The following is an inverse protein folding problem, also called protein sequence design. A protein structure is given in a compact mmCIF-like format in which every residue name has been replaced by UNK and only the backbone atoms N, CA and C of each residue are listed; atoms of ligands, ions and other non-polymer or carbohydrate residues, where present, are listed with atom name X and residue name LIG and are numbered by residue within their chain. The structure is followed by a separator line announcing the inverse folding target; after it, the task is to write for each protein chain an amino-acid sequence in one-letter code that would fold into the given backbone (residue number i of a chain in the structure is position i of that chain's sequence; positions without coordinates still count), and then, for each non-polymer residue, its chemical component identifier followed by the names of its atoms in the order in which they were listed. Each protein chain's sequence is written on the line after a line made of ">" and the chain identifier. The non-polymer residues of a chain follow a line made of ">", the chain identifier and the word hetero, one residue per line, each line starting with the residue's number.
data_IF_954260853664
#
_entry.id   IF_954260853664
#
_cell.length_a   1.000
_cell.length_b   1.000
_cell.length_c   1.000
_cell.angle_alpha   90.00
_cell.angle_beta   90.00
_cell.angle_gamma   90.00
#
_symmetry.space_group_name_H-M   'P 1'
#
loop_
_entity.id
_entity.type
_entity.pdbx_description
1 polymer ?
#
# COMPACT_ATOMS: atom_id res chain seq x y z
N UNK A 1 -3.06 -5.45 -30.94
CA UNK A 1 -1.84 -5.17 -30.74
C UNK A 1 -1.29 -5.59 -31.32
N UNK A 2 -0.38 -4.49 -32.26
CA UNK A 2 0.15 -4.30 -33.83
C UNK A 2 1.94 -5.50 -33.54
N UNK A 3 1.29 -6.02 -34.81
CA UNK A 3 2.93 -6.89 -34.45
C UNK A 3 4.42 -6.53 -34.57
N UNK A 4 4.23 -5.08 -35.00
CA UNK A 4 5.27 -4.83 -36.28
C UNK A 4 5.86 -3.46 -34.42
N UNK A 5 5.39 -3.11 -33.65
CA UNK A 5 5.92 -2.27 -32.95
C UNK A 5 5.21 -0.36 -33.60
N UNK A 6 4.39 -0.53 -34.47
CA UNK A 6 4.35 1.03 -35.14
C UNK A 6 3.63 1.77 -34.30
N UNK A 7 3.04 1.17 -33.62
CA UNK A 7 1.74 2.23 -32.48
C UNK A 7 2.79 2.03 -30.86
N UNK A 8 3.66 1.76 -30.97
CA UNK A 8 4.80 1.65 -29.69
C UNK A 8 4.58 3.61 -29.44
N UNK A 9 5.74 3.97 -30.37
CA UNK A 9 5.89 5.61 -29.68
C UNK A 9 4.75 6.53 -29.81
N UNK A 10 3.62 6.30 -30.47
CA UNK A 10 2.65 6.96 -30.12
C UNK A 10 1.53 7.25 -28.54
N UNK A 11 1.85 5.52 -28.39
CA UNK A 11 1.77 5.37 -27.21
C UNK A 11 2.35 5.99 -25.53
N UNK A 12 3.76 5.88 -26.39
CA UNK A 12 4.34 6.18 -25.15
C UNK A 12 4.66 7.71 -24.92
N UNK A 13 4.31 8.23 -25.93
CA UNK A 13 4.68 9.92 -25.89
C UNK A 13 2.98 10.53 -25.88
N UNK A 14 2.18 10.03 -25.67
CA UNK A 14 1.11 10.24 -24.90
C UNK A 14 0.52 10.14 -23.62
N UNK A 15 1.32 8.74 -23.00
CA UNK A 15 1.25 8.28 -21.86
C UNK A 15 2.45 9.47 -21.07
N UNK A 16 3.70 9.87 -21.70
CA UNK A 16 4.40 10.90 -20.90
C UNK A 16 3.69 12.13 -20.81
N UNK A 17 3.42 12.76 -21.83
CA UNK A 17 2.48 14.09 -22.13
C UNK A 17 1.04 14.10 -20.81
N UNK A 18 0.75 12.88 -20.37
CA UNK A 18 -0.58 13.24 -19.78
C UNK A 18 0.04 12.74 -18.59
N UNK A 19 0.89 12.03 -18.17
CA UNK A 19 1.45 11.37 -16.68
C UNK A 19 2.53 11.70 -16.50
N UNK A 20 3.63 12.39 -17.19
CA UNK A 20 4.85 12.84 -16.61
C UNK A 20 5.08 14.55 -17.14
N UNK A 21 4.18 14.89 -17.87
CA UNK A 21 4.82 16.45 -18.37
C UNK A 21 5.55 17.25 -17.18
N UNK A 22 5.19 17.03 -15.52
CA UNK A 22 6.00 17.67 -14.88
C UNK A 22 7.71 17.68 -14.87
N UNK A 23 7.61 16.52 -14.75
CA UNK A 23 9.48 16.46 -15.22
C UNK A 23 10.33 17.43 -16.58
N UNK A 24 9.07 18.19 -16.48
CA UNK A 24 9.96 19.01 -17.83
C UNK A 24 10.77 20.24 -17.62
N UNK A 25 11.24 20.52 -16.50
CA UNK A 25 12.14 21.44 -16.30
C UNK A 25 13.46 21.61 -16.08
N UNK A 26 13.61 20.24 -16.85
CA UNK A 26 15.44 19.93 -16.80
C UNK A 26 15.51 20.59 -18.05
N UNK A 27 16.53 21.43 -18.15
CA UNK A 27 16.84 22.56 -19.02
C UNK A 27 17.15 21.51 -20.73
N UNK A 28 16.41 22.39 -21.74
CA UNK A 28 16.55 21.07 -23.32
C UNK A 28 18.11 21.39 -23.42
N UNK A 29 19.06 20.76 -23.01
CA UNK A 29 20.57 20.07 -23.45
C UNK A 29 20.04 19.38 -24.38
N UNK A 30 21.07 19.14 -25.26
CA UNK A 30 21.28 18.37 -26.57
C UNK A 30 21.52 16.60 -26.11
N UNK A 31 21.15 16.35 -25.28
CA UNK A 31 20.63 14.55 -24.83
C UNK A 31 19.50 14.18 -23.93
N UNK A 32 18.47 14.29 -24.81
CA UNK A 32 17.12 14.22 -24.23
C UNK A 32 16.75 12.88 -23.77
N UNK A 33 16.69 11.99 -22.63
CA UNK A 33 16.16 10.76 -22.42
C UNK A 33 15.34 10.63 -23.24
N UNK A 34 15.47 10.01 -24.07
CA UNK A 34 13.81 9.19 -24.97
C UNK A 34 12.69 9.31 -24.01
N UNK A 35 11.52 9.24 -24.79
CA UNK A 35 10.51 9.70 -24.28
C UNK A 35 9.81 8.60 -23.42
N UNK A 36 10.85 7.00 -23.80
CA UNK A 36 10.60 5.73 -23.28
C UNK A 36 11.21 5.88 -22.18
N UNK A 37 12.35 6.37 -21.37
CA UNK A 37 13.23 6.72 -20.40
C UNK A 37 12.50 7.67 -19.63
N UNK A 38 11.98 8.47 -20.21
CA UNK A 38 10.91 9.27 -19.27
C UNK A 38 10.11 8.45 -18.86
N UNK A 39 9.24 8.00 -19.46
CA UNK A 39 7.94 7.08 -19.18
C UNK A 39 8.69 5.83 -17.30
N UNK A 40 9.75 5.35 -18.45
CA UNK A 40 10.45 3.92 -17.52
C UNK A 40 10.45 4.15 -15.88
N UNK A 41 11.32 5.90 -16.32
CA UNK A 41 11.37 6.23 -14.57
C UNK A 41 10.63 6.68 -13.82
N UNK A 42 9.43 7.44 -14.28
CA UNK A 42 8.15 7.95 -14.13
C UNK A 42 7.44 6.59 -13.43
N UNK A 43 7.30 5.48 -13.74
CA UNK A 43 6.47 4.35 -13.89
C UNK A 43 7.21 3.46 -12.50
N UNK A 44 8.62 3.78 -12.61
CA UNK A 44 9.06 3.12 -11.10
C UNK A 44 8.87 4.09 -10.29
N UNK A 45 9.30 5.24 -10.11
CA UNK A 45 8.48 6.27 -9.28
C UNK A 45 7.06 5.61 -8.77
N UNK A 46 6.07 5.73 -9.53
CA UNK A 46 4.92 4.96 -9.45
C UNK A 46 4.72 3.94 -8.76
N UNK A 47 5.39 2.77 -9.32
CA UNK A 47 5.39 1.79 -8.43
C UNK A 47 5.78 1.63 -7.28
N UNK A 48 7.32 1.80 -6.97
CA UNK A 48 7.62 2.13 -5.85
C UNK A 48 6.65 2.80 -4.84
N UNK A 49 6.09 3.53 -5.28
CA UNK A 49 4.63 4.68 -4.29
C UNK A 49 3.94 4.06 -4.20
N UNK A 50 3.55 2.99 -4.96
CA UNK A 50 2.07 2.79 -4.91
C UNK A 50 2.19 1.51 -3.71
N UNK A 51 3.50 0.41 -4.37
CA UNK A 51 3.13 -0.63 -3.34
C UNK A 51 3.65 -0.51 -2.44
N UNK A 52 4.71 0.11 -2.03
CA UNK A 52 5.20 0.86 -0.37
C UNK A 52 3.58 1.59 0.38
N UNK A 53 2.58 1.49 -0.65
CA UNK A 53 1.32 2.11 0.18
C UNK A 53 0.50 0.98 1.12
N UNK A 54 0.49 0.44 -0.42
CA UNK A 54 -0.03 -1.34 0.32
C UNK A 54 0.60 -2.06 1.36
N UNK A 55 1.43 -2.20 1.20
CA UNK A 55 2.42 -2.31 2.52
C UNK A 55 1.75 -2.23 3.88
N UNK A 56 2.07 -0.98 4.00
CA UNK A 56 2.15 -0.33 5.14
C UNK A 56 0.51 -0.08 5.85
N UNK A 57 -0.36 -0.46 4.68
CA UNK A 57 -1.55 -0.33 4.71
C UNK A 57 -2.74 -1.91 4.93
N UNK A 58 -1.69 -2.86 4.90
CA UNK A 58 -1.96 -4.51 4.94
C UNK A 58 -2.40 -4.84 3.72
N UNK A 59 -2.86 -4.10 2.37
CA UNK A 59 -3.15 -4.42 1.67
C UNK A 59 -2.65 -5.48 0.52
N UNK A 60 -3.77 -6.29 -0.01
CA UNK A 60 -3.01 -7.50 -0.55
C UNK A 60 -4.53 -7.56 -2.07
N UNK A 61 -3.17 -7.19 -3.34
CA UNK A 61 -4.25 -7.18 -4.71
C UNK A 61 -4.78 -8.46 -5.27
N UNK A 62 -3.40 -9.61 -4.80
CA UNK A 62 -4.29 -10.98 -5.37
C UNK A 62 -3.97 -11.68 -6.77
N UNK A 63 -4.09 -10.42 -7.40
CA UNK A 63 -3.54 -10.98 -8.82
C UNK A 63 -2.84 -9.86 -9.61
N UNK A 64 -1.52 -9.50 -9.96
CA UNK A 64 -0.47 -8.49 -10.17
C UNK A 64 -0.14 -8.88 -11.05
N UNK A 65 -0.84 -9.65 -12.58
CA UNK A 65 0.08 -9.69 -13.46
C UNK A 65 0.04 -8.12 -14.64
N UNK A 66 0.97 -8.16 -15.62
CA UNK A 66 1.29 -6.75 -15.96
C UNK A 66 0.08 -5.89 -16.51
N UNK A 67 -0.80 -6.63 -17.10
CA UNK A 67 -2.01 -6.35 -17.43
C UNK A 67 -2.87 -5.33 -16.59
N UNK A 68 -2.46 -5.69 -15.33
CA UNK A 68 -2.92 -4.98 -13.59
C UNK A 68 -2.03 -4.14 -13.21
N UNK A 69 -1.30 -3.65 -13.79
CA UNK A 69 -0.26 -2.77 -13.62
C UNK A 69 -0.01 -1.50 -14.04
N UNK A 70 -1.41 -0.26 -13.72
CA UNK A 70 -1.07 0.77 -14.69
C UNK A 70 0.10 1.51 -14.12
N UNK A 71 0.28 2.52 -15.51
CA UNK A 71 1.69 2.80 -15.89
C UNK A 71 1.33 4.50 -15.06
N UNK A 72 -0.02 4.94 -14.88
CA UNK A 72 0.17 6.01 -13.73
C UNK A 72 0.07 5.78 -12.43
N UNK A 73 0.31 4.76 -11.99
CA UNK A 73 0.86 3.86 -10.51
C UNK A 73 -0.81 4.11 -9.58
N UNK A 74 -1.61 3.62 -10.20
CA UNK A 74 -2.84 3.43 -9.89
C UNK A 74 -2.99 1.95 -9.55
N UNK A 75 -4.47 1.31 -8.04
CA UNK A 75 -5.10 0.13 -8.01
C UNK A 75 -6.10 -0.10 -9.16
N UNK A 76 -6.06 -1.13 -9.99
CA UNK A 76 -7.04 -1.27 -10.68
C UNK A 76 -7.42 -2.80 -10.80
N UNK A 77 -8.37 -2.87 -11.27
CA UNK A 77 -8.82 -4.47 -11.06
C UNK A 77 -9.02 -5.37 -9.64
N UNK A 78 -9.86 -4.50 -9.20
CA UNK A 78 -10.85 -5.31 -7.54
C UNK A 78 -10.99 -6.63 -7.42
N UNK A 79 -10.73 -7.48 -8.10
CA UNK A 79 -10.78 -9.22 -7.81
C UNK A 79 -10.71 -9.59 -6.54
N UNK A 80 -9.50 -10.32 -6.36
CA UNK A 80 -9.43 -11.04 -5.31
C UNK A 80 -8.57 -10.36 -4.09
N UNK A 81 -8.64 -8.96 -4.02
CA UNK A 81 -7.98 -7.81 -3.21
C UNK A 81 -8.57 -8.34 -1.77
N UNK A 82 -7.90 -7.84 -0.31
CA UNK A 82 -8.53 -7.42 0.49
C UNK A 82 -7.21 -6.99 1.26
N UNK A 83 -7.92 -5.99 2.37
CA UNK A 83 -7.20 -5.36 3.34
C UNK A 83 -6.78 -6.57 4.81
N UNK A 84 -5.65 -7.16 5.34
CA UNK A 84 -5.68 -7.77 5.83
C UNK A 84 -6.67 -7.27 7.61
N UNK A 85 -7.34 -8.32 7.74
CA UNK A 85 -7.57 -8.00 9.17
C UNK A 85 -6.59 -8.34 10.17
N UNK A 86 -6.28 -9.57 10.83
CA UNK A 86 -5.36 -9.51 11.66
C UNK A 86 -3.71 -9.74 11.07
N UNK A 87 -2.45 -9.57 11.33
CA UNK A 87 -1.29 -9.34 11.12
C UNK A 87 -1.11 -10.92 11.00
N UNK A 88 -0.91 -11.11 9.26
CA UNK A 88 -0.63 -12.25 9.12
C UNK A 88 0.78 -12.30 7.92
N UNK A 89 1.66 -12.18 8.24
CA UNK A 89 2.95 -11.70 7.27
C UNK A 89 3.41 -12.75 6.07
N UNK A 90 2.51 -13.47 5.56
CA UNK A 90 2.12 -14.08 4.66
C UNK A 90 0.65 -13.99 3.81
N UNK A 91 0.08 -13.14 4.59
CA UNK A 91 -0.94 -13.05 3.97
C UNK A 91 -1.53 -13.25 2.69
N UNK A 92 -2.27 -14.29 2.31
CA UNK A 92 -2.83 -14.55 0.84
C UNK A 92 -4.54 -14.50 0.92
N UNK A 93 -4.91 -14.07 -0.12
CA UNK A 93 -6.50 -13.94 0.07
C UNK A 93 -6.66 -14.49 -1.93
N UNK A 94 -6.25 -14.34 -3.11
CA UNK A 94 -6.43 -14.96 -3.87
C UNK A 94 -6.80 -16.42 -3.69
N UNK A 95 -8.13 -16.98 -4.28
CA UNK A 95 -8.60 -18.56 -4.72
C UNK A 95 -8.22 -18.92 -5.39
N UNK A 96 -7.34 -18.30 -7.08
CA UNK A 96 -6.49 -19.14 -7.70
C UNK A 96 -5.08 -18.81 -7.58
N UNK A 97 -4.38 -18.22 -6.43
CA UNK A 97 -3.23 -17.72 -6.07
C UNK A 97 -2.52 -18.81 -5.34
N UNK A 98 -2.49 -20.19 -5.17
CA UNK A 98 -2.42 -21.44 -4.37
C UNK A 98 -0.74 -21.25 -4.00
N UNK A 99 0.17 -20.92 -4.81
CA UNK A 99 1.69 -20.95 -4.32
C UNK A 99 1.71 -19.62 -3.77
N UNK A 100 1.03 -18.72 -3.14
CA UNK A 100 1.42 -17.34 -2.82
C UNK A 100 1.82 -16.40 -3.29
N UNK A 101 2.03 -16.28 -4.94
CA UNK A 101 2.87 -15.36 -6.01
C UNK A 101 2.59 -14.34 -5.40
N UNK A 102 1.41 -13.54 -5.45
CA UNK A 102 0.94 -12.38 -4.75
C UNK A 102 0.67 -12.39 -3.40
N UNK A 103 0.87 -13.32 -2.29
CA UNK A 103 1.12 -12.66 -0.99
C UNK A 103 1.31 -11.39 -1.10
N UNK A 104 1.40 -10.92 0.36
CA UNK A 104 1.44 -9.47 1.10
C UNK A 104 2.80 -9.33 0.86
N UNK A 105 4.03 -9.99 0.96
CA UNK A 105 5.59 -9.69 0.94
C UNK A 105 6.22 -9.85 -0.30
N UNK A 106 5.60 -10.43 -0.67
CA UNK A 106 5.70 -10.61 -2.54
C UNK A 106 5.48 -9.54 -3.71
N UNK A 107 4.07 -8.54 -2.99
CA UNK A 107 4.04 -7.75 -3.80
C UNK A 107 4.92 -6.65 -4.20
N UNK A 108 5.73 -6.56 -3.59
CA UNK A 108 7.00 -5.49 -4.23
C UNK A 108 8.19 -5.61 -4.71
N UNK A 109 8.60 -7.46 -4.75
CA UNK A 109 9.35 -7.93 -5.69
C UNK A 109 8.58 -8.16 -6.80
N UNK A 110 7.44 -8.36 -7.20
CA UNK A 110 6.66 -8.33 -8.20
C UNK A 110 6.18 -7.78 -9.15
N UNK A 111 6.20 -6.26 -8.41
CA UNK A 111 5.74 -4.99 -8.99
C UNK A 111 7.02 -4.34 -9.53
N UNK A 112 8.46 -4.92 -8.91
CA UNK A 112 10.28 -4.72 -9.51
C UNK A 112 9.66 -5.73 -10.92
N UNK A 113 9.19 -7.02 -10.77
CA UNK A 113 9.62 -7.80 -12.30
C UNK A 113 8.43 -7.44 -13.08
N UNK A 114 7.21 -6.31 -12.86
CA UNK A 114 6.24 -6.26 -13.96
C UNK A 114 6.91 -4.93 -14.45
N UNK A 115 8.03 -4.03 -13.59
CA UNK A 115 8.70 -2.69 -14.44
C UNK A 115 9.87 -3.54 -15.32
N UNK A 116 10.68 -4.44 -15.17
CA UNK A 116 11.38 -5.05 -15.72
C UNK A 116 10.95 -5.92 -17.24
N UNK A 117 9.72 -6.24 -17.06
CA UNK A 117 8.93 -6.58 -18.28
C UNK A 117 8.60 -4.98 -18.98
N UNK A 118 7.90 -4.12 -18.48
CA UNK A 118 7.62 -3.07 -19.17
C UNK A 118 9.70 -2.50 -19.81
N UNK A 119 10.43 -2.99 -18.93
CA UNK A 119 11.17 -2.03 -19.96
C UNK A 119 11.83 -2.68 -20.98
N UNK A 120 11.50 -4.51 -21.28
CA UNK A 120 12.38 -5.08 -22.72
C UNK A 120 11.30 -4.21 -23.50
N UNK A 121 10.17 -4.27 -23.21
CA UNK A 121 9.46 -3.66 -24.33
C UNK A 121 9.72 -2.16 -24.97
N UNK A 122 10.27 -1.51 -23.94
CA UNK A 122 10.65 0.24 -24.23
C UNK A 122 11.95 0.03 -25.04
N UNK A 123 13.25 -0.80 -24.89
CA UNK A 123 14.07 -1.38 -25.14
C UNK A 123 14.51 -0.29 -26.94
N UNK A 124 13.47 -0.74 -27.69
CA UNK A 124 13.56 -0.35 -29.28
C UNK A 124 13.49 1.24 -29.44
N UNK A 125 12.52 1.85 -28.27
CA UNK A 125 12.45 3.21 -28.00
C UNK A 125 13.60 4.16 -27.19
N UNK A 126 14.33 3.04 -26.61
CA UNK A 126 15.57 3.61 -25.73
C UNK A 126 16.92 3.88 -26.92
N UNK A 127 17.04 3.55 -27.52
CA UNK A 127 18.58 3.56 -28.07
C UNK A 127 18.24 2.16 -29.28
N UNK A 128 18.93 2.53 -30.12
CA UNK A 128 19.20 1.59 -31.59
C UNK A 128 20.16 0.77 -31.22
N UNK A 129 20.87 0.87 -30.20
CA UNK A 129 22.29 -0.50 -30.13
C UNK A 129 20.98 -0.57 -28.81
N UNK A 130 21.02 -2.69 -28.80
CA UNK A 130 20.56 -2.96 -27.85
C UNK A 130 20.91 -3.25 -26.58
N UNK A 131 22.24 -3.21 -26.13
CA UNK A 131 23.20 -3.14 -24.94
C UNK A 131 23.28 -1.86 -24.24
N UNK A 132 23.67 -1.04 -25.14
CA UNK A 132 23.59 0.46 -24.79
C UNK A 132 21.77 0.76 -24.05
N UNK A 133 20.70 0.36 -24.85
CA UNK A 133 19.26 0.55 -24.53
C UNK A 133 19.03 -0.47 -23.02
N UNK A 134 19.64 -1.51 -23.04
CA UNK A 134 19.71 -2.47 -21.84
C UNK A 134 20.61 -1.90 -20.80
N UNK A 135 21.40 -1.29 -21.02
CA UNK A 135 22.51 -0.61 -19.50
C UNK A 135 21.17 0.51 -19.38
N UNK A 136 20.79 1.59 -20.23
CA UNK A 136 19.99 2.41 -19.77
C UNK A 136 18.87 1.99 -18.93
N UNK A 137 18.24 0.88 -19.58
CA UNK A 137 16.94 0.27 -18.91
C UNK A 137 17.41 0.13 -17.31
N UNK A 138 18.31 -1.12 -17.42
CA UNK A 138 18.65 -1.53 -16.00
C UNK A 138 18.53 -0.55 -15.17
N UNK A 139 19.76 0.84 -15.16
CA UNK A 139 19.79 2.32 -13.97
C UNK A 139 18.64 2.20 -13.87
N UNK A 140 17.32 2.09 -14.74
CA UNK A 140 16.25 2.85 -14.09
C UNK A 140 15.63 2.15 -12.64
N UNK A 141 15.60 0.56 -13.74
CA UNK A 141 14.89 -0.70 -12.61
C UNK A 141 15.89 -0.98 -11.08
N UNK A 142 17.07 -0.99 -11.60
CA UNK A 142 17.98 -0.85 -10.31
C UNK A 142 17.70 0.22 -8.98
N UNK A 143 17.17 0.97 -9.36
CA UNK A 143 16.63 2.01 -8.41
C UNK A 143 15.36 1.59 -7.50
N UNK A 144 14.62 0.90 -7.98
CA UNK A 144 13.24 0.67 -7.47
C UNK A 144 13.54 0.18 -6.40
N UNK A 145 14.21 -0.99 -5.52
CA UNK A 145 14.43 -0.95 -4.44
C UNK A 145 14.65 -0.25 -3.25
N UNK A 146 15.64 0.83 -4.07
CA UNK A 146 15.58 2.17 -3.12
C UNK A 146 14.86 3.23 -3.00
N UNK A 147 13.67 3.30 -4.13
CA UNK A 147 13.15 4.02 -3.90
C UNK A 147 11.40 3.52 -3.13
N UNK A 148 11.37 2.12 -3.82
CA UNK A 148 10.31 1.39 -2.75
C UNK A 148 10.76 1.86 -1.17
N UNK A 149 12.07 1.25 -0.44
CA UNK A 149 12.53 1.13 0.62
C UNK A 149 11.98 3.09 1.23
N UNK A 150 12.63 3.85 0.57
CA UNK A 150 12.42 4.90 0.82
C UNK A 150 10.88 5.58 1.16
N UNK A 151 10.01 5.32 0.05
CA UNK A 151 8.63 5.31 0.55
C UNK A 151 8.06 4.72 1.38
N UNK A 152 8.37 3.00 1.65
CA UNK A 152 7.97 2.55 2.89
C UNK A 152 8.70 2.78 4.37
N UNK A 153 9.77 3.51 4.30
CA UNK A 153 10.24 4.08 5.39
C UNK A 153 9.55 5.42 5.99
N UNK A 154 8.95 6.31 4.71
CA UNK A 154 8.63 7.68 5.14
C UNK A 154 7.10 7.09 5.52
N UNK A 155 6.06 5.89 4.95
CA UNK A 155 4.91 5.94 5.84
C UNK A 155 5.48 4.88 6.51
N UNK A 156 6.27 4.48 6.88
CA UNK A 156 5.76 3.45 8.60
C UNK A 156 6.24 4.43 9.85
N UNK A 157 7.11 5.27 8.90
CA UNK A 157 7.23 6.47 10.29
C UNK A 157 5.97 7.36 10.74
N UNK A 158 5.94 7.85 9.61
CA UNK A 158 4.04 8.31 9.80
C UNK A 158 3.06 7.51 10.85
N UNK A 159 3.31 6.30 10.35
CA UNK A 159 2.14 5.36 10.99
C UNK A 159 2.51 5.45 12.43
N UNK A 160 3.92 5.34 12.83
CA UNK A 160 4.78 5.33 14.56
C UNK A 160 4.65 6.62 15.04
N UNK A 161 4.19 7.94 14.20
CA UNK A 161 4.62 9.08 14.46
C UNK A 161 5.94 9.49 15.37
N UNK A 162 6.94 8.74 14.02
CA UNK A 162 8.47 9.42 13.74
C UNK A 162 8.95 10.48 12.65
N UNK A 163 9.55 11.72 12.98
CA UNK A 163 9.95 12.20 12.17
C UNK A 163 10.54 11.46 10.90
N UNK A 164 11.46 10.61 11.08
CA UNK A 164 12.09 10.10 10.50
C UNK A 164 12.67 8.53 10.83
N UNK A 165 12.72 7.03 10.23
CA UNK A 165 13.38 6.06 10.86
C UNK A 165 14.94 6.10 10.94
N UNK A 166 15.27 5.39 11.51
CA UNK A 166 17.20 5.28 11.98
C UNK A 166 17.54 3.97 11.74
N UNK A 167 18.50 3.50 11.80
CA UNK A 167 18.93 2.24 12.06
C UNK A 167 18.39 0.98 13.39
N UNK A 168 18.49 1.94 14.30
CA UNK A 168 17.95 1.23 15.64
C UNK A 168 16.82 0.88 15.92
N UNK A 169 15.99 1.46 14.70
CA UNK A 169 14.24 1.78 14.84
C UNK A 169 13.84 0.57 14.31
N UNK A 170 14.81 -0.20 13.20
CA UNK A 170 14.79 -1.28 12.46
C UNK A 170 14.31 -2.64 13.75
N UNK A 171 14.90 -2.99 14.92
CA UNK A 171 14.88 -3.22 16.19
C UNK A 171 13.66 -3.36 16.41
N UNK A 172 13.24 -2.07 16.98
CA UNK A 172 11.68 -1.60 17.64
C UNK A 172 10.56 -2.18 16.52
N UNK A 173 10.52 -2.25 15.15
CA UNK A 173 9.65 -2.03 14.30
C UNK A 173 9.37 -3.25 14.79
N UNK A 174 10.72 -4.68 13.94
CA UNK A 174 10.09 -6.02 13.83
C UNK A 174 9.67 -6.54 15.25
N UNK A 175 9.80 -5.67 16.43
CA UNK A 175 9.42 -6.48 17.49
C UNK A 175 7.81 -6.32 17.79
N UNK A 176 7.52 -5.33 17.50
CA UNK A 176 5.89 -4.92 16.63
C UNK A 176 5.23 -5.65 15.92
N UNK A 177 5.75 -6.40 14.88
CA UNK A 177 5.19 -7.11 13.77
C UNK A 177 5.40 -8.25 14.72
N UNK A 178 6.55 -9.07 15.23
CA UNK A 178 6.33 -10.24 15.71
C UNK A 178 5.27 -9.73 16.52
N UNK A 179 5.04 -8.73 17.61
CA UNK A 179 4.03 -9.48 18.60
C UNK A 179 2.47 -9.63 18.17
N UNK A 180 2.46 -9.05 17.12
CA UNK A 180 1.15 -8.56 16.41
C UNK A 180 1.15 -10.15 15.55
N UNK A 181 2.00 -10.45 14.94
CA UNK A 181 1.55 -11.80 14.50
C UNK A 181 1.59 -12.87 15.25
N UNK A 182 2.21 -13.16 16.55
CA UNK A 182 2.43 -13.86 17.65
C UNK A 182 0.66 -13.98 18.39
N UNK A 183 -0.02 -12.89 18.52
CA UNK A 183 -1.30 -12.58 19.54
C UNK A 183 -2.39 -12.58 17.77
N UNK A 184 -2.08 -12.51 16.52
CA UNK A 184 -2.91 -12.61 15.58
C UNK A 184 -3.88 -11.31 16.05
N UNK A 185 -3.30 -10.13 16.06
CA UNK A 185 -3.76 -8.89 16.55
C UNK A 185 -4.31 -8.46 15.13
N UNK A 186 -5.19 -7.31 15.24
CA UNK A 186 -5.70 -6.66 14.32
C UNK A 186 -4.49 -5.63 13.57
N UNK A 187 -4.28 -5.53 12.34
CA UNK A 187 -2.92 -4.74 12.33
C UNK A 187 -3.34 -3.44 11.58
N UNK A 188 -4.80 -3.32 11.05
CA UNK A 188 -5.33 -1.58 10.99
C UNK A 188 -5.73 -1.14 12.44
N UNK A 189 -6.01 -2.12 13.45
CA UNK A 189 -6.55 -1.81 15.03
C UNK A 189 -5.31 -1.52 15.81
N UNK A 190 -4.32 -2.04 15.81
CA UNK A 190 -2.90 -1.86 16.12
C UNK A 190 -2.37 -0.33 15.90
N UNK A 191 -2.38 -0.30 14.77
CA UNK A 191 -1.84 1.03 14.33
C UNK A 191 -2.59 2.17 14.76
N UNK A 192 -3.91 1.96 14.77
CA UNK A 192 -5.26 3.10 15.33
C UNK A 192 -4.97 3.21 17.15
N UNK A 193 -4.36 1.93 17.50
CA UNK A 193 -3.98 2.09 19.14
C UNK A 193 -2.77 2.74 19.19
N UNK A 194 -1.60 2.70 18.66
CA UNK A 194 -0.60 3.79 18.73
C UNK A 194 -1.19 5.55 18.54
N UNK A 195 -2.61 5.78 17.48
CA UNK A 195 -2.31 6.87 17.06
C UNK A 195 -2.98 7.59 18.65
N UNK A 196 -4.82 6.62 19.12
CA UNK A 196 -4.80 7.25 19.95
C UNK A 196 -4.16 7.44 21.42
N UNK A 197 -3.16 6.23 21.59
CA UNK A 197 -2.19 6.42 22.71
C UNK A 197 -1.39 7.64 22.69
N UNK A 198 -0.69 7.87 21.19
CA UNK A 198 0.28 9.01 21.19
C UNK A 198 -1.10 10.85 21.55
N UNK A 199 -2.24 10.38 21.24
CA UNK A 199 -2.81 11.35 21.08
C UNK A 199 -4.06 11.79 22.52
N UNK A 200 -3.16 10.65 23.58
CA UNK A 200 -3.91 10.59 24.86
C UNK A 200 -5.41 10.52 24.71
N UNK A 201 -6.02 10.05 23.91
CA UNK A 201 -7.53 10.28 23.58
C UNK A 201 -8.10 8.69 23.57
N UNK A 202 -7.44 7.63 23.89
CA UNK A 202 -8.23 6.22 23.78
C UNK A 202 -9.11 6.21 24.78
N UNK A 203 -9.55 6.77 25.68
CA UNK A 203 -10.72 6.37 26.30
C UNK A 203 -12.29 7.47 25.61
N UNK A 204 -11.27 8.12 24.89
CA UNK A 204 -12.78 9.54 24.14
C UNK A 204 -13.42 8.55 22.42
N UNK A 205 -12.94 7.40 22.50
CA UNK A 205 -13.21 6.73 20.73
C UNK A 205 -13.09 4.88 21.39
N UNK A 206 -14.00 4.75 19.88
CA UNK A 206 -14.57 3.35 20.33
C UNK A 206 -13.54 2.17 20.31
N UNK A 207 -12.53 2.40 20.34
CA UNK A 207 -11.20 1.63 20.32
C UNK A 207 -10.90 1.13 21.56
N UNK A 208 -11.33 0.85 22.88
CA UNK A 208 -11.26 0.03 23.80
C UNK A 208 -12.06 -1.25 23.92
N UNK A 209 -13.22 -0.94 22.80
CA UNK A 209 -14.28 -2.38 22.73
C UNK A 209 -13.44 -3.15 21.36
N UNK A 210 -13.46 -2.56 20.73
CA UNK A 210 -12.68 -3.16 19.35
C UNK A 210 -11.23 -3.98 19.54
N UNK A 211 -10.14 -3.10 20.40
CA UNK A 211 -9.01 -3.47 20.15
C UNK A 211 -8.31 -3.59 21.68
N UNK A 212 -7.98 -4.78 22.29
CA UNK A 212 -7.24 -4.89 23.57
C UNK A 212 -5.61 -5.30 23.09
N UNK A 213 -4.77 -4.08 23.57
CA UNK A 213 -3.16 -4.44 23.66
C UNK A 213 -3.07 -5.39 24.57
N UNK A 214 -1.84 -6.64 24.24
CA UNK A 214 -1.22 -7.48 25.33
C UNK A 214 -0.45 -6.43 26.03
N UNK A 215 -0.07 -7.34 27.30
CA UNK A 215 1.39 -6.71 27.92
C UNK A 215 2.19 -6.09 27.30
N UNK A 216 2.66 -7.62 26.06
CA UNK A 216 3.80 -7.12 25.71
C UNK A 216 4.07 -6.01 24.23
N UNK A 217 2.70 -5.85 23.94
CA UNK A 217 2.75 -4.94 23.18
C UNK A 217 2.47 -3.49 24.04
N UNK A 218 2.19 -3.33 25.31
CA UNK A 218 1.82 -2.57 26.16
C UNK A 218 3.29 -2.08 26.57
N UNK A 219 4.16 -3.12 27.07
CA UNK A 219 5.49 -2.45 27.28
C UNK A 219 6.78 -2.34 25.94
N UNK A 220 6.31 -2.74 25.13
CA UNK A 220 6.66 -2.16 23.65
C UNK A 220 6.70 -1.09 23.54
N UNK A 221 5.04 -0.55 23.59
CA UNK A 221 4.61 0.85 23.56
C UNK A 221 5.35 1.72 24.45
N UNK A 222 5.97 1.58 25.88
CA UNK A 222 6.72 2.70 26.48
C UNK A 222 8.46 2.61 26.03
N UNK A 223 8.71 1.71 25.39
CA UNK A 223 10.09 1.76 24.49
C UNK A 223 10.21 2.92 23.06
N UNK A 224 8.53 2.67 22.48
CA UNK A 224 8.39 3.56 21.12
C UNK A 224 7.94 5.02 21.64
N UNK A 225 7.50 5.26 23.06
CA UNK A 225 7.28 6.43 23.55
C UNK A 225 8.19 7.36 23.92
N UNK A 226 9.63 6.61 24.69
CA UNK A 226 10.82 7.02 24.38
C UNK A 226 11.16 7.40 22.99
N UNK A 227 11.26 6.42 22.25
CA UNK A 227 11.85 6.49 20.99
C UNK A 227 11.30 8.20 20.02
N UNK A 228 9.98 7.99 20.30
CA UNK A 228 9.72 9.25 20.24
C UNK A 228 9.97 10.73 20.55
N UNK A 229 10.21 10.53 22.03
CA UNK A 229 10.51 12.04 22.84
C UNK A 229 12.00 12.45 21.61
N UNK A 230 12.53 11.65 21.26
CA UNK A 230 14.15 11.81 20.18
C UNK A 230 13.56 12.71 18.90
N UNK A 231 12.51 12.79 18.22
CA UNK A 231 11.91 13.32 17.10
C UNK A 231 12.78 14.99 16.89
N UNK A 232 12.84 15.22 16.04
CA UNK A 232 13.59 16.34 16.23
C UNK A 232 12.68 17.70 15.03
N UNK A 233 11.34 17.26 15.06
CA UNK A 233 9.98 18.17 14.82
C UNK A 233 9.22 18.36 15.96
N UNK A 234 8.52 19.52 15.78
CA UNK A 234 7.26 19.53 16.33
C UNK A 234 6.45 18.02 17.28
N UNK A 235 6.55 17.81 18.51
CA UNK A 235 5.96 16.41 18.86
C UNK A 235 4.70 16.48 18.36
N UNK A 236 3.95 17.48 18.51
CA UNK A 236 2.43 18.18 18.59
C UNK A 236 1.73 17.33 16.68
N UNK A 237 2.72 18.43 15.79
CA UNK A 237 2.51 18.12 14.82
C UNK A 237 2.14 16.36 14.41
N UNK A 238 3.14 16.04 14.69
CA UNK A 238 3.43 14.41 14.05
C UNK A 238 2.63 13.76 14.81
N UNK A 239 2.60 13.87 16.14
CA UNK A 239 1.28 13.09 16.57
C UNK A 239 -0.14 12.91 16.18
N UNK A 240 -0.11 14.68 15.56
CA UNK A 240 -1.50 14.76 15.02
C UNK A 240 -1.91 14.20 13.91
N UNK A 241 -0.88 14.22 12.88
CA UNK A 241 -0.50 13.76 11.72
C UNK A 241 -0.73 12.06 11.74
N UNK A 242 -0.40 11.08 13.08
CA UNK A 242 -0.75 10.19 12.86
C UNK A 242 -2.47 9.21 12.33
N UNK A 243 -3.18 10.43 12.29
CA UNK A 243 -4.64 10.23 12.73
C UNK A 243 -4.99 9.82 11.09
N UNK A 244 -4.27 10.98 10.09
CA UNK A 244 -4.12 11.12 8.48
C UNK A 244 -3.90 9.83 7.90
N UNK A 245 -3.12 9.11 8.53
CA UNK A 245 -2.27 7.63 7.71
C UNK A 245 -2.70 6.68 8.37
N UNK A 246 -3.28 6.26 9.86
CA UNK A 246 -3.79 5.58 10.70
C UNK A 246 -5.17 5.33 10.56
N UNK A 247 -5.72 4.68 9.21
CA UNK A 247 -7.37 4.30 9.56
C UNK A 247 -8.05 3.91 10.68
N UNK A 248 -8.96 4.44 11.08
CA UNK A 248 -10.25 3.98 11.93
C UNK A 248 -10.72 3.15 11.44
N UNK A 249 -11.32 2.61 9.89
CA UNK A 249 -11.69 1.84 9.24
C UNK A 249 -11.12 1.36 7.93
N UNK A 250 -11.03 -0.05 7.54
CA UNK A 250 -10.84 -0.39 6.36
C UNK A 250 -11.95 -0.88 5.62
N UNK A 251 -12.05 -1.34 4.28
CA UNK A 251 -13.15 -2.11 3.85
C UNK A 251 -12.79 -3.63 4.07
N UNK A 252 -13.37 -4.43 5.19
CA UNK A 252 -12.62 -6.06 5.66
C UNK A 252 -14.06 -6.44 4.92
N UNK A 253 -13.31 -7.81 4.54
CA UNK A 253 -13.78 -8.93 3.27
C UNK A 253 -15.09 -9.01 4.25
N UNK A 254 -15.58 -8.71 5.34
CA UNK A 254 -16.79 -9.36 5.91
C UNK A 254 -17.58 -8.57 5.86
N UNK A 255 -17.43 -7.16 5.96
CA UNK A 255 -18.46 -6.35 5.86
C UNK A 255 -18.92 -5.92 4.25
N UNK A 256 -17.80 -5.93 3.44
CA UNK A 256 -17.72 -6.42 1.70
C UNK A 256 -18.78 -7.45 1.63
N UNK A 257 -18.75 -8.91 2.06
CA UNK A 257 -19.11 -9.98 1.37
C UNK A 257 -20.78 -9.56 2.57
N UNK A 258 -20.57 -9.03 3.41
CA UNK A 258 -22.70 -9.00 3.67
C UNK A 258 -23.16 -8.18 3.12
N UNK A 259 -22.87 -7.45 2.16
CA UNK A 259 -22.82 -5.53 1.10
C UNK A 259 -23.27 -6.81 -0.22
N UNK A 260 -22.25 -8.00 -0.39
CA UNK A 260 -22.91 -8.45 -1.68
C UNK A 260 -23.82 -9.32 -1.54
N UNK A 261 -23.95 -10.03 -0.14
CA UNK A 261 -25.19 -11.11 0.03
C UNK A 261 -26.60 -9.91 0.98
N UNK A 262 -26.52 -9.13 0.80
CA UNK A 262 -27.89 -7.72 0.65
C UNK A 262 -27.90 -7.88 -1.00
N UNK A 263 -26.76 -7.42 -1.56
CA UNK A 263 -27.26 -6.78 -2.71
C UNK A 263 -27.62 -7.30 -3.29
N UNK A 264 -27.81 -8.95 -3.52
CA UNK A 264 -27.81 -10.35 -4.25
C UNK A 264 -29.67 -10.25 -3.83
N UNK A 265 -30.08 -10.13 -2.76
CA UNK A 265 -31.37 -9.80 -2.28
C UNK A 265 -32.30 -8.46 -2.85
N UNK A 266 -31.75 -7.68 -3.61
CA UNK A 266 -31.79 -6.68 -3.94
C UNK A 266 -32.19 -5.43 -3.07
N UNK A 267 -31.23 -5.50 -1.98
CA UNK A 267 -31.34 -4.36 -0.48
C UNK A 267 -30.08 -3.95 -0.80
N UNK A 268 -29.52 -2.41 -1.16
CA UNK A 268 -28.69 -1.90 -1.61
C UNK A 268 -28.35 -0.94 -0.56
N UNK A 269 -29.28 -0.89 1.08
CA UNK A 269 -28.49 0.20 2.10
C UNK A 269 -27.51 0.03 2.55
N UNK A 270 -27.05 -1.38 2.63
CA UNK A 270 -25.60 -1.58 3.46
C UNK A 270 -24.75 -0.94 2.48
N UNK A 271 -24.77 -1.25 1.10
CA UNK A 271 -23.10 -1.19 -0.07
C UNK A 271 -23.08 0.53 0.27
N UNK A 272 -24.31 1.07 0.20
CA UNK A 272 -24.54 2.68 0.16
C UNK A 272 -23.68 3.52 1.27
N UNK A 273 -24.19 2.58 2.36
CA UNK A 273 -23.42 3.15 3.85
C UNK A 273 -22.28 2.95 3.82
N UNK A 274 -21.72 1.72 3.65
CA UNK A 274 -20.32 1.52 3.69
C UNK A 274 -19.46 2.30 3.05
N UNK A 275 -19.87 2.32 1.11
CA UNK A 275 -18.79 3.62 0.32
C UNK A 275 -19.38 4.89 1.01
N UNK A 276 -20.63 5.38 2.11
CA UNK A 276 -20.48 6.24 2.22
C UNK A 276 -19.42 6.90 3.70
N UNK A 277 -19.41 5.77 4.29
CA UNK A 277 -18.41 5.50 5.33
C UNK A 277 -17.09 5.71 5.20
N UNK A 278 -16.78 4.67 4.03
CA UNK A 278 -15.45 4.93 3.38
C UNK A 278 -15.12 6.08 3.09
N UNK A 279 -15.76 7.24 2.81
CA UNK A 279 -15.06 8.34 2.26
C UNK A 279 -14.47 9.23 3.11
N UNK A 280 -14.81 8.91 4.54
CA UNK A 280 -13.43 9.35 5.66
C UNK A 280 -12.99 8.18 6.74
N UNK A 281 -12.13 7.45 6.27
CA UNK A 281 -11.61 6.17 6.77
C UNK A 281 -10.59 6.17 7.83
N UNK A 282 -9.92 7.59 8.03
CA UNK A 282 -9.20 8.38 9.51
C UNK A 282 -9.97 8.69 10.41
N UNK A 283 -11.19 9.40 10.53
CA UNK A 283 -11.73 9.75 11.29
C UNK A 283 -13.07 9.24 11.96
N UNK A 284 -13.22 8.71 13.26
CA UNK A 284 -14.19 8.20 14.12
C UNK A 284 -15.69 8.37 13.82
N UNK A 285 -16.46 7.81 13.99
CA UNK A 285 -18.05 8.35 13.78
C UNK A 285 -18.31 7.58 14.50
N UNK A 286 -19.68 8.11 15.04
CA UNK A 286 -20.85 7.42 16.39
C UNK A 286 -21.10 5.98 16.46
N UNK A 287 -21.41 5.83 15.03
CA UNK A 287 -21.61 4.10 14.49
C UNK A 287 -20.14 2.95 14.18
N UNK A 288 -19.27 3.28 14.40
CA UNK A 288 -18.08 3.11 14.34
C UNK A 288 -17.63 1.64 14.74
N UNK A 289 -18.02 1.06 16.10
CA UNK A 289 -18.08 -0.23 16.71
C UNK A 289 -18.63 -1.05 15.52
N UNK A 290 -19.66 -0.99 14.49
CA UNK A 290 -19.80 -1.44 13.13
C UNK A 290 -18.86 -1.92 12.30
N UNK A 291 -18.48 -0.66 12.15
CA UNK A 291 -17.57 -0.17 10.69
C UNK A 291 -16.18 -1.03 10.82
N UNK A 292 -15.87 -0.91 11.99
CA UNK A 292 -14.05 -0.70 12.40
C UNK A 292 -14.12 -2.61 13.59
N UNK A 293 -14.89 -2.92 13.85
CA UNK A 293 -14.80 -4.72 14.65
C UNK A 293 -14.19 -5.42 13.99
N UNK A 294 -13.27 -6.57 13.79
CA UNK A 294 -12.48 -7.04 13.27
C UNK A 294 -13.57 -8.46 13.05
N UNK A 295 -13.82 -9.41 12.34
CA UNK A 295 -14.91 -10.22 11.67
C UNK A 295 -14.69 -11.43 13.28
N UNK A 296 -16.18 -11.67 13.21
CA UNK A 296 -15.90 -12.86 13.95
C UNK A 296 -15.87 -14.20 13.24
N UNK A 297 -15.31 -15.14 14.16
CA UNK A 297 -14.75 -16.88 13.69
C UNK A 297 -15.83 -16.97 12.35
N UNK A 298 -17.16 -17.43 12.54
CA UNK A 298 -17.97 -17.47 11.21
C UNK A 298 -18.14 -16.29 10.40
N UNK A 299 -18.05 -15.24 10.39
CA UNK A 299 -17.83 -14.05 9.49
C UNK A 299 -16.63 -14.32 8.47
N UNK A 300 -15.26 -14.86 9.19
CA UNK A 300 -13.88 -14.54 8.53
C UNK A 300 -13.76 -15.15 7.46
N UNK A 301 -13.60 -14.08 6.09
CA UNK A 301 -13.38 -14.96 4.65
C UNK A 301 -11.89 -14.77 4.29
N UNK A 302 -11.13 -16.02 4.08
CA UNK A 302 -10.27 -16.43 3.50
C UNK A 302 -9.97 -16.40 2.36
N UNK A 303 -10.85 -16.34 1.92
CA UNK A 303 -10.77 -16.20 0.06
C UNK A 303 -11.47 -15.28 -0.52
N UNK A 304 -10.76 -14.37 -1.67
CA UNK A 304 -11.51 -13.72 -2.54
C UNK A 304 -11.31 -14.06 -3.84
N UNK A 305 -12.56 -13.97 -4.88
CA UNK A 305 -12.23 -14.40 -6.01
C UNK A 305 -12.31 -13.09 -7.30
N UNK A 306 -11.79 -13.44 -8.58
CA UNK A 306 -11.74 -12.64 -9.14
C UNK A 306 -13.15 -13.04 -10.00
N UNK A 307 -14.10 -11.70 -10.09
CA UNK A 307 -15.50 -11.96 -11.18
C UNK A 307 -16.65 -12.66 -10.48
N UNK A 308 -17.29 -12.19 -10.25
CA UNK A 308 -18.66 -12.86 -10.29
C UNK A 308 -19.42 -12.43 -11.60
#
# INVERSE_FOLDING_TARGET
>A
MTRSGDELVPLVDYIVSRHFSETADAPQSASHPSAAVKLLDGVCQHFARLTSHWQVLGFVHGVLNTDNALLCGETIDYGPCAFMDHFDPQACFSSIDRQGRYAWPNQPGIMHWNLAVLAECLLPLIHDDEETAKHAAQEIIDQYPARFHAHHQHWLAAKLGLDRLTEPDHSLIQRFHDILASHELDFTLAFRWLTEVANESLQHTPLPELFSAPEELSDWAEDWQRRRQLNTVDPESVTRAMQFVNPAIIPRNHLVQRGIDLAEKGELDWVERLVQRGRKPFEWQADDLEWARPPHEDERVTRTFCGT
#
